data_IF_283650666939
#
_entry.id   IF_283650666939
#
_cell.length_a   1.000
_cell.length_b   1.000
_cell.length_c   1.000
_cell.angle_alpha   90.00
_cell.angle_beta   90.00
_cell.angle_gamma   90.00
#
_symmetry.space_group_name_H-M   'P 1'
#
loop_
_entity.id
_entity.type
_entity.pdbx_description
1 polymer ?
#
# COMPACT_ATOMS: atom_id res chain seq x y z
N UNK A 1 23.99 -24.10 8.08
CA UNK A 1 24.28 -23.21 8.77
C UNK A 1 23.43 -22.22 9.58
N UNK A 2 24.41 -22.32 11.38
CA UNK A 2 24.17 -22.00 12.05
C UNK A 2 22.90 -20.70 12.09
N UNK A 3 21.67 -20.91 12.36
CA UNK A 3 21.21 -19.54 12.17
C UNK A 3 21.47 -18.43 13.44
N UNK A 4 22.03 -17.21 13.33
CA UNK A 4 22.62 -16.21 14.03
C UNK A 4 21.30 -15.51 14.91
N UNK A 5 20.62 -16.75 15.90
CA UNK A 5 19.56 -16.06 16.75
C UNK A 5 19.98 -14.82 17.92
N UNK A 6 20.31 -13.88 17.21
CA UNK A 6 20.19 -12.73 17.98
C UNK A 6 18.84 -12.68 19.26
N UNK A 7 19.90 -12.59 20.48
CA UNK A 7 18.64 -12.79 21.45
C UNK A 7 18.17 -11.14 21.45
N UNK A 8 16.86 -11.46 20.77
CA UNK A 8 16.12 -9.77 21.49
C UNK A 8 15.38 -10.41 22.19
N UNK A 9 16.19 -10.21 23.58
CA UNK A 9 15.39 -9.93 24.60
C UNK A 9 15.89 -8.74 25.28
N UNK A 10 15.10 -8.05 25.85
CA UNK A 10 15.75 -6.36 26.60
C UNK A 10 16.98 -6.76 27.81
N UNK A 11 17.83 -5.74 27.59
CA UNK A 11 18.75 -5.69 28.51
C UNK A 11 19.15 -3.99 28.50
N UNK A 12 18.65 -3.91 29.54
CA UNK A 12 18.57 -2.38 30.21
C UNK A 12 17.70 -1.23 30.10
N UNK A 13 16.37 -1.68 29.40
CA UNK A 13 15.50 -0.73 29.69
C UNK A 13 15.38 0.37 28.55
N UNK A 14 16.04 0.12 27.36
CA UNK A 14 15.52 1.06 26.40
C UNK A 14 14.47 0.31 25.06
N UNK A 15 13.83 1.55 24.97
CA UNK A 15 12.81 1.03 24.34
C UNK A 15 13.60 0.64 23.02
N UNK A 16 12.89 -0.90 22.43
CA UNK A 16 14.06 -1.45 21.38
C UNK A 16 12.98 -1.38 20.27
N UNK A 17 12.87 -0.44 19.38
CA UNK A 17 12.63 -0.50 17.82
C UNK A 17 13.60 -1.21 17.43
N UNK A 18 13.24 -2.23 16.82
CA UNK A 18 13.82 -3.37 15.73
C UNK A 18 13.01 -3.43 14.08
N UNK A 19 13.76 -3.93 13.42
CA UNK A 19 12.99 -4.22 12.29
C UNK A 19 13.76 -5.67 12.11
N UNK A 20 12.87 -6.31 10.82
CA UNK A 20 13.28 -7.46 10.29
C UNK A 20 12.40 -7.62 8.98
N UNK A 21 13.77 -8.09 8.28
CA UNK A 21 14.06 -7.34 6.61
C UNK A 21 13.92 -9.06 5.67
N UNK A 22 13.12 -8.98 4.94
CA UNK A 22 13.30 -10.56 4.25
C UNK A 22 12.11 -10.51 2.81
N UNK A 23 12.63 -11.20 1.73
CA UNK A 23 11.46 -11.44 0.73
C UNK A 23 10.45 -11.67 0.95
N UNK A 24 9.90 -11.56 -0.04
CA UNK A 24 8.08 -12.84 -0.08
C UNK A 24 8.70 -13.94 0.46
N UNK A 25 7.70 -15.00 1.19
CA UNK A 25 8.19 -16.30 1.58
C UNK A 25 8.78 -16.71 2.35
N UNK A 26 10.01 -15.48 3.03
CA UNK A 26 10.96 -15.81 3.65
C UNK A 26 10.59 -16.17 4.99
N UNK A 27 9.58 -16.07 5.67
CA UNK A 27 8.59 -16.34 6.49
C UNK A 27 8.61 -15.10 7.64
N UNK A 28 8.69 -14.00 7.35
CA UNK A 28 8.20 -12.72 7.80
C UNK A 28 7.27 -12.74 8.77
N UNK A 29 6.09 -13.23 8.35
CA UNK A 29 4.76 -12.94 9.23
C UNK A 29 4.67 -14.36 10.32
N UNK A 30 5.25 -15.21 9.92
CA UNK A 30 5.38 -16.47 10.81
C UNK A 30 6.01 -16.01 11.73
N UNK A 31 7.69 -15.73 11.58
CA UNK A 31 8.29 -14.49 12.59
C UNK A 31 7.24 -14.09 13.55
N UNK A 32 7.04 -13.10 13.23
CA UNK A 32 5.93 -12.49 13.58
C UNK A 32 4.69 -12.85 14.70
N UNK A 33 3.89 -14.01 14.31
CA UNK A 33 3.40 -14.56 14.79
C UNK A 33 3.55 -15.50 15.92
N UNK A 34 5.20 -16.05 15.65
CA UNK A 34 5.76 -16.94 16.75
C UNK A 34 5.98 -15.82 17.84
N UNK A 35 6.47 -14.58 17.28
CA UNK A 35 6.95 -13.86 18.93
C UNK A 35 5.79 -13.56 18.85
N UNK A 36 4.42 -12.84 18.51
CA UNK A 36 3.16 -12.56 19.45
C UNK A 36 2.76 -13.37 20.16
N UNK A 37 2.59 -14.88 19.88
CA UNK A 37 2.49 -16.24 20.60
C UNK A 37 3.35 -16.29 22.03
N UNK A 38 5.12 -16.18 21.69
CA UNK A 38 5.96 -15.93 23.12
C UNK A 38 6.11 -14.63 23.90
N UNK A 39 5.00 -13.73 23.57
CA UNK A 39 5.24 -12.09 24.15
C UNK A 39 3.82 -12.04 24.79
N UNK A 40 3.70 -12.27 26.37
CA UNK A 40 2.49 -12.04 26.76
C UNK A 40 2.27 -10.90 27.05
N UNK A 41 0.89 -10.02 26.68
CA UNK A 41 0.57 -8.74 26.95
C UNK A 41 0.71 -7.99 25.38
N UNK A 42 1.52 -8.37 24.14
CA UNK A 42 1.77 -7.86 22.86
C UNK A 42 0.59 -7.43 21.95
N UNK A 43 1.19 -6.72 21.59
CA UNK A 43 -0.22 -6.39 20.27
C UNK A 43 0.07 -6.47 18.93
N UNK A 44 -0.75 -7.06 18.34
CA UNK A 44 0.42 -7.44 16.46
C UNK A 44 -1.27 -6.79 15.62
N UNK A 45 -0.66 -5.80 14.50
CA UNK A 45 -1.18 -5.54 13.24
C UNK A 45 -0.65 -6.27 12.10
N UNK A 46 -1.46 -7.50 11.86
CA UNK A 46 -1.39 -8.18 10.52
C UNK A 46 -0.99 -7.28 8.96
N UNK A 47 -0.76 -7.85 7.83
CA UNK A 47 -0.25 -7.21 7.19
C UNK A 47 -1.47 -6.64 5.85
N UNK A 48 -2.60 -7.19 6.16
CA UNK A 48 -4.01 -6.29 6.28
C UNK A 48 -4.36 -5.68 7.07
N UNK A 49 -4.51 -4.68 7.43
CA UNK A 49 -4.85 -3.80 7.77
C UNK A 49 -6.38 -3.09 8.17
N UNK A 50 -7.06 -3.82 7.03
CA UNK A 50 -8.65 -4.15 7.35
C UNK A 50 -9.46 -4.75 8.49
N UNK A 51 -8.44 -5.87 8.72
CA UNK A 51 -8.72 -7.31 9.34
C UNK A 51 -8.62 -6.56 10.47
N UNK A 52 -7.65 -5.73 11.03
CA UNK A 52 -7.92 -4.90 12.68
C UNK A 52 -9.03 -3.45 12.98
N UNK A 53 -9.95 -3.77 11.77
CA UNK A 53 -11.00 -2.27 12.11
C UNK A 53 -12.22 -3.33 12.14
N UNK A 54 -13.16 -3.09 13.10
CA UNK A 54 -14.27 -3.55 13.27
C UNK A 54 -15.38 -3.40 12.07
N UNK A 55 -15.29 -2.08 11.51
CA UNK A 55 -16.57 -1.71 11.04
C UNK A 55 -17.61 -0.95 11.71
N UNK A 56 -17.88 -1.52 12.93
CA UNK A 56 -19.11 -1.39 13.53
C UNK A 56 -19.02 -0.18 14.12
N UNK A 57 -18.71 0.69 14.45
CA UNK A 57 -18.36 1.84 15.10
C UNK A 57 -18.57 3.06 14.53
N UNK A 58 -19.70 4.24 14.36
CA UNK A 58 -19.85 5.18 13.29
C UNK A 58 -18.70 6.33 13.12
N UNK A 59 -17.77 6.12 14.19
CA UNK A 59 -16.55 6.85 13.84
C UNK A 59 -15.19 6.38 14.06
N UNK A 60 -14.20 7.20 13.20
CA UNK A 60 -12.70 6.69 13.92
C UNK A 60 -12.24 6.89 15.31
N UNK A 61 -12.83 8.00 15.70
CA UNK A 61 -12.38 8.22 17.46
C UNK A 61 -13.36 7.17 18.36
N UNK A 62 -14.50 6.48 17.63
CA UNK A 62 -14.82 5.33 18.29
C UNK A 62 -14.60 3.95 17.82
N UNK A 63 -13.87 4.14 16.42
CA UNK A 63 -13.10 2.63 16.47
C UNK A 63 -11.97 2.58 16.98
N UNK A 64 -11.40 3.96 17.24
CA UNK A 64 -9.85 4.14 17.96
C UNK A 64 -10.46 3.64 19.68
N UNK A 65 -11.07 4.16 20.02
CA UNK A 65 -11.46 3.53 21.30
C UNK A 65 -12.20 2.42 22.39
N UNK A 66 -12.22 1.50 20.71
CA UNK A 66 -13.21 0.22 21.14
C UNK A 66 -11.75 -0.48 22.19
N UNK A 67 -10.65 -0.88 21.71
CA UNK A 67 -9.94 -1.54 22.26
C UNK A 67 -9.54 -1.08 23.80
N UNK A 68 -9.76 0.45 24.05
CA UNK A 68 -9.77 0.49 25.59
C UNK A 68 -10.83 0.68 26.04
N UNK A 69 -12.14 0.30 25.48
CA UNK A 69 -13.46 0.27 26.31
C UNK A 69 -13.12 -1.19 26.49
N UNK A 70 -13.09 -2.30 26.17
CA UNK A 70 -13.08 -3.16 26.31
C UNK A 70 -12.38 -4.02 27.58
N UNK A 71 -10.40 -3.18 27.52
CA UNK A 71 -10.24 -3.19 28.81
C UNK A 71 -10.89 -2.11 30.19
N UNK A 72 -11.90 -1.36 30.04
CA UNK A 72 -12.43 -1.00 31.17
C UNK A 72 -11.85 0.69 31.15
N UNK A 73 -11.36 1.22 30.61
CA UNK A 73 -10.39 2.23 30.80
C UNK A 73 -11.53 3.70 30.88
N UNK A 74 -11.36 4.29 31.32
CA UNK A 74 -12.27 5.55 32.03
C UNK A 74 -12.51 6.43 30.86
N UNK A 75 -13.67 7.30 30.44
CA UNK A 75 -14.00 7.53 29.19
C UNK A 75 -13.08 8.91 29.33
N UNK A 76 -13.05 9.58 29.73
CA UNK A 76 -12.04 10.74 30.15
C UNK A 76 -10.65 10.61 29.42
N UNK A 77 -9.74 8.87 30.08
CA UNK A 77 -8.43 8.55 29.35
C UNK A 77 -8.07 8.33 27.73
N UNK A 78 -9.92 7.47 27.78
CA UNK A 78 -9.80 7.42 26.20
C UNK A 78 -9.63 8.76 25.56
N UNK A 79 -10.42 9.52 25.81
CA UNK A 79 -10.38 11.08 25.01
C UNK A 79 -9.61 11.19 24.55
N UNK A 80 -8.29 11.57 26.19
CA UNK A 80 -6.80 11.86 26.01
C UNK A 80 -5.96 10.93 24.93
N UNK A 81 -6.32 10.01 25.02
CA UNK A 81 -5.48 8.44 24.09
C UNK A 81 -5.91 9.40 22.37
N UNK A 82 -6.88 8.84 22.44
CA UNK A 82 -7.70 9.40 21.00
C UNK A 82 -6.95 10.43 20.66
N UNK A 83 -7.43 11.63 21.37
CA UNK A 83 -6.49 12.79 20.88
C UNK A 83 -5.08 12.83 20.77
N UNK A 84 -4.51 12.21 21.44
CA UNK A 84 -2.90 11.86 21.46
C UNK A 84 -2.47 11.03 20.16
N UNK A 85 -2.71 10.12 19.75
CA UNK A 85 -2.76 8.79 18.99
C UNK A 85 -1.35 9.37 17.60
N UNK A 86 -1.77 10.69 17.30
CA UNK A 86 -1.12 10.96 15.89
C UNK A 86 -1.97 10.83 14.49
N UNK A 87 -0.80 10.42 14.09
CA UNK A 87 -0.85 9.66 12.46
C UNK A 87 -1.93 10.46 11.50
N UNK A 88 -2.40 12.28 11.95
CA UNK A 88 -2.78 12.56 10.75
C UNK A 88 -4.12 12.17 10.74
N UNK A 89 -5.32 11.77 11.89
CA UNK A 89 -6.27 11.30 12.06
C UNK A 89 -6.80 12.11 12.57
N UNK A 90 -6.45 13.18 13.29
CA UNK A 90 -7.03 14.19 13.70
C UNK A 90 -8.90 15.24 13.39
N UNK A 91 -8.50 15.09 11.64
CA UNK A 91 -9.09 15.78 11.12
C UNK A 91 -10.09 14.46 10.53
N UNK A 92 -9.96 13.92 11.01
CA UNK A 92 -11.16 12.45 10.86
C UNK A 92 -11.51 11.73 11.56
N UNK A 93 -11.52 12.32 13.14
CA UNK A 93 -11.88 11.59 14.21
C UNK A 93 -13.62 11.33 13.90
N UNK A 94 -14.22 11.94 13.47
CA UNK A 94 -16.11 12.34 13.58
C UNK A 94 -16.03 11.50 12.04
N UNK A 95 -15.27 11.30 11.13
CA UNK A 95 -15.87 10.30 9.72
C UNK A 95 -16.15 8.76 10.04
N UNK A 96 -17.00 8.03 9.42
CA UNK A 96 -16.79 7.09 9.68
C UNK A 96 -15.98 6.26 8.80
N UNK A 97 -15.23 5.09 9.38
CA UNK A 97 -14.13 3.97 9.26
C UNK A 97 -14.22 3.72 7.46
N UNK A 98 -15.55 3.53 7.24
CA UNK A 98 -15.48 3.27 5.55
C UNK A 98 -15.23 4.26 4.88
N UNK A 99 -15.44 5.43 5.24
CA UNK A 99 -14.79 6.70 3.92
C UNK A 99 -13.62 7.00 3.98
N UNK A 100 -12.75 6.46 4.48
CA UNK A 100 -11.22 6.07 4.56
C UNK A 100 -10.65 6.25 3.58
N UNK A 101 -9.60 6.81 2.55
CA UNK A 101 -8.94 6.11 1.61
C UNK A 101 -7.72 5.12 2.25
N UNK A 102 -7.22 4.41 1.47
CA UNK A 102 -6.32 2.62 1.87
C UNK A 102 -4.94 3.45 2.90
N UNK A 103 -4.49 4.52 2.94
CA UNK A 103 -3.96 5.12 3.60
C UNK A 103 -4.11 5.76 4.65
N UNK A 104 -5.48 6.04 4.79
CA UNK A 104 -5.97 6.66 6.05
C UNK A 104 -6.53 5.44 6.83
N UNK A 105 -7.42 4.80 6.38
CA UNK A 105 -7.53 3.33 6.68
C UNK A 105 -6.47 2.14 7.27
N UNK A 106 -5.03 2.40 6.88
CA UNK A 106 -3.87 2.14 7.67
C UNK A 106 -3.21 2.47 8.53
N UNK A 107 -3.96 3.67 8.43
CA UNK A 107 -2.95 4.84 9.80
C UNK A 107 -3.95 4.72 10.85
N UNK A 108 -5.04 4.54 10.84
CA UNK A 108 -6.44 3.68 11.38
C UNK A 108 -6.06 2.97 12.38
N UNK A 109 -5.77 1.54 11.41
CA UNK A 109 -5.57 0.35 11.96
C UNK A 109 -4.30 -0.05 12.88
N UNK A 110 -3.42 0.90 12.28
CA UNK A 110 -1.97 0.79 13.27
C UNK A 110 -2.62 1.93 14.77
N UNK A 111 -3.21 2.93 14.41
CA UNK A 111 -3.74 3.68 15.93
C UNK A 111 -4.64 2.70 16.73
N UNK A 112 -5.41 2.15 16.20
CA UNK A 112 -6.33 0.62 16.98
C UNK A 112 -5.45 -0.23 17.70
N UNK A 113 -4.29 -0.27 17.44
CA UNK A 113 -3.33 -1.17 17.96
C UNK A 113 -2.30 -0.45 18.89
N UNK A 114 -1.63 0.66 18.45
CA UNK A 114 -0.93 1.76 19.15
C UNK A 114 -1.71 2.26 20.21
N UNK A 115 -2.83 2.75 20.36
CA UNK A 115 -3.15 3.40 21.74
C UNK A 115 -3.76 2.31 23.20
N UNK A 116 -3.62 0.98 22.54
CA UNK A 116 -3.40 0.11 23.10
C UNK A 116 -1.89 0.34 24.21
N UNK A 117 -0.99 1.33 23.74
CA UNK A 117 0.30 0.93 24.67
C UNK A 117 0.24 -0.27 25.47
N UNK A 118 0.81 -1.29 24.71
CA UNK A 118 1.01 -2.47 24.97
C UNK A 118 2.54 -2.60 25.05
N UNK A 119 2.98 -3.34 26.19
CA UNK A 119 4.45 -3.38 26.35
C UNK A 119 5.46 -3.46 25.20
N UNK A 120 4.97 -4.42 24.15
CA UNK A 120 5.23 -4.71 22.74
C UNK A 120 4.71 -4.92 21.98
N UNK A 121 4.80 -4.19 20.65
CA UNK A 121 3.71 -3.96 19.45
C UNK A 121 4.41 -4.69 18.19
N UNK A 122 3.72 -5.47 17.20
CA UNK A 122 4.43 -6.08 16.52
C UNK A 122 3.49 -5.50 14.91
N UNK A 123 4.28 -5.31 14.13
CA UNK A 123 3.62 -4.89 12.82
C UNK A 123 4.34 -5.45 11.69
N UNK A 124 3.10 -5.88 10.79
CA UNK A 124 3.51 -6.39 9.71
C UNK A 124 3.34 -5.36 8.53
N UNK A 125 4.59 -5.24 7.29
CA UNK A 125 4.64 -4.10 7.04
C UNK A 125 3.79 -2.72 6.55
N UNK A 126 4.13 -1.92 8.16
CA UNK A 126 3.04 -0.82 8.32
C UNK A 126 3.27 0.00 7.76
N UNK A 127 4.29 0.83 7.08
CA UNK A 127 4.56 1.64 6.14
C UNK A 127 4.60 1.65 4.74
N UNK A 128 4.06 0.25 4.59
CA UNK A 128 3.96 0.33 2.82
C UNK A 128 2.56 1.02 2.36
N UNK A 129 2.49 1.64 1.34
CA UNK A 129 1.35 2.54 0.93
C UNK A 129 1.41 3.96 1.17
N UNK A 130 1.95 4.26 2.38
CA UNK A 130 1.91 5.41 2.99
C UNK A 130 2.61 6.79 2.19
N UNK A 131 2.21 7.90 2.00
CA UNK A 131 2.47 8.85 1.67
C UNK A 131 3.59 9.04 2.57
N UNK A 132 4.71 10.05 2.05
CA UNK A 132 5.99 10.83 3.09
C UNK A 132 5.68 11.71 4.06
N UNK A 133 4.57 12.14 4.51
CA UNK A 133 4.12 12.42 5.40
C UNK A 133 3.57 11.89 6.69
N UNK A 134 2.58 10.85 5.97
CA UNK A 134 2.25 9.58 7.03
C UNK A 134 2.77 8.61 7.28
N UNK A 135 4.25 8.05 6.54
CA UNK A 135 5.07 7.46 6.64
C UNK A 135 6.03 8.12 7.97
N UNK A 136 6.07 9.25 7.66
CA UNK A 136 6.87 10.55 8.58
C UNK A 136 6.65 10.50 10.02
N UNK A 137 5.05 10.50 10.27
CA UNK A 137 4.42 10.95 11.37
C UNK A 137 4.34 9.21 11.76
N UNK A 138 4.18 8.23 11.12
CA UNK A 138 4.37 6.81 11.79
C UNK A 138 5.71 6.42 12.54
N UNK A 139 6.67 6.82 11.86
CA UNK A 139 8.23 6.63 11.76
C UNK A 139 8.45 7.12 13.60
N UNK A 140 7.84 8.51 13.60
CA UNK A 140 7.74 9.60 14.65
C UNK A 140 7.33 8.99 15.90
N UNK A 141 6.14 8.01 15.73
CA UNK A 141 5.10 7.55 16.52
C UNK A 141 5.80 6.58 17.05
N UNK A 142 6.23 5.70 15.70
CA UNK A 142 7.46 4.08 16.53
C UNK A 142 8.55 4.57 17.26
N UNK A 143 9.36 5.29 16.90
CA UNK A 143 10.32 5.76 17.68
C UNK A 143 10.00 6.41 18.89
N UNK A 144 8.67 7.16 19.51
CA UNK A 144 8.21 7.92 20.89
C UNK A 144 7.55 6.56 21.17
N UNK A 145 7.67 5.63 21.08
CA UNK A 145 6.41 4.58 22.00
C UNK A 145 6.77 3.97 23.38
N UNK A 146 6.49 3.80 24.27
CA UNK A 146 7.26 3.70 25.45
C UNK A 146 7.42 1.98 25.55
N UNK A 147 6.96 1.05 24.58
CA UNK A 147 6.91 -0.43 24.73
C UNK A 147 7.90 -0.54 23.55
N UNK A 148 8.45 -2.12 23.62
CA UNK A 148 9.16 -2.45 22.38
C UNK A 148 8.33 -2.40 20.86
N UNK A 149 9.19 -2.06 20.18
CA UNK A 149 8.58 -2.17 18.70
C UNK A 149 9.31 -3.12 17.70
N UNK A 150 8.54 -4.31 16.89
CA UNK A 150 8.73 -4.79 16.02
C UNK A 150 8.31 -4.69 15.04
N UNK A 151 8.78 -3.92 13.79
CA UNK A 151 8.42 -4.18 12.39
C UNK A 151 8.86 -5.41 11.44
N UNK A 152 7.86 -6.09 11.01
CA UNK A 152 8.74 -6.59 9.52
C UNK A 152 8.56 -5.95 8.47
N UNK A 153 8.90 -6.16 7.47
CA UNK A 153 9.11 -5.14 6.21
C UNK A 153 10.09 -5.97 5.07
N UNK A 154 9.42 -5.92 3.73
CA UNK A 154 10.13 -6.21 2.81
C UNK A 154 11.58 -5.19 2.12
N UNK A 155 11.70 -4.28 2.96
CA UNK A 155 12.60 -3.70 2.52
C UNK A 155 12.94 -3.04 4.59
N UNK A 156 14.25 -1.73 4.22
CA UNK A 156 14.90 -0.97 5.34
C UNK A 156 14.25 -0.06 5.08
N UNK A 157 12.94 -0.13 6.33
CA UNK A 157 12.51 1.72 6.09
C UNK A 157 13.00 1.94 7.41
N UNK A 158 13.74 2.00 8.54
CA UNK A 158 13.36 2.75 9.72
C UNK A 158 15.17 2.49 9.67
N UNK A 159 15.89 3.19 10.79
CA UNK A 159 16.91 3.70 11.04
C UNK A 159 16.87 2.79 12.46
N UNK A 160 16.94 1.26 13.06
CA UNK A 160 17.02 0.80 13.61
C UNK A 160 17.55 -0.94 13.86
N UNK A 161 17.82 -1.28 14.53
CA UNK A 161 18.35 -2.69 14.24
C UNK A 161 18.06 -3.61 13.36
N UNK A 162 18.82 -4.17 12.75
CA UNK A 162 18.00 -5.00 11.35
C UNK A 162 18.30 -6.23 11.56
N UNK A 163 17.55 -7.48 11.45
CA UNK A 163 17.49 -8.85 11.11
C UNK A 163 16.82 -9.12 9.94
N UNK A 164 17.61 -10.07 8.92
CA UNK A 164 17.78 -10.04 7.53
C UNK A 164 17.28 -11.96 7.93
N UNK A 165 16.09 -11.98 7.38
CA UNK A 165 15.53 -13.43 7.16
C UNK A 165 15.38 -13.59 5.81
N UNK A 166 15.82 -14.62 4.95
CA UNK A 166 16.02 -15.52 3.69
C UNK A 166 17.39 -14.52 3.02
N UNK A 167 17.21 -14.83 2.03
CA UNK A 167 18.63 -14.59 1.30
C UNK A 167 18.24 -13.33 0.64
N UNK A 168 18.82 -12.07 0.41
CA UNK A 168 18.52 -10.68 0.19
C UNK A 168 18.69 -10.83 -1.50
N UNK A 169 17.60 -10.62 -2.16
CA UNK A 169 17.33 -10.45 -3.61
C UNK A 169 18.03 -8.89 -3.82
N UNK A 170 19.23 -8.89 -4.53
CA UNK A 170 19.66 -7.91 -5.34
C UNK A 170 18.70 -7.53 -5.78
N UNK A 171 18.92 -5.80 -6.31
CA UNK A 171 18.20 -5.10 -7.19
C UNK A 171 18.81 -4.98 -8.66
N UNK A 172 18.06 -5.32 -9.65
CA UNK A 172 18.67 -5.62 -10.54
C UNK A 172 17.59 -5.02 -11.77
N UNK A 173 18.12 -3.96 -12.40
CA UNK A 173 17.25 -2.73 -13.36
C UNK A 173 17.13 -3.22 -14.82
N UNK A 174 16.50 -3.24 -15.71
CA UNK A 174 16.12 -3.62 -17.29
C UNK A 174 17.71 -2.33 -17.73
N UNK A 175 17.55 -3.11 -19.22
CA UNK A 175 18.27 -2.05 -19.69
C UNK A 175 17.43 -0.81 -20.58
N UNK A 176 18.21 0.18 -20.24
CA UNK A 176 17.52 1.29 -20.79
C UNK A 176 16.57 1.41 -22.61
N UNK A 177 15.26 1.35 -22.32
CA UNK A 177 14.75 1.69 -23.35
C UNK A 177 14.55 2.72 -24.43
N UNK A 178 14.80 2.33 -25.27
CA UNK A 178 15.18 3.51 -26.87
C UNK A 178 13.38 4.04 -26.88
N UNK A 179 13.41 5.68 -27.13
CA UNK A 179 12.42 6.17 -27.00
C UNK A 179 11.78 6.39 -28.44
N UNK A 180 11.24 5.27 -29.24
CA UNK A 180 10.38 5.62 -29.65
C UNK A 180 8.93 5.80 -29.90
N UNK A 181 8.00 6.91 -30.82
CA UNK A 181 6.92 6.60 -31.24
C UNK A 181 6.04 8.32 -30.59
N UNK A 182 4.79 7.79 -30.85
CA UNK A 182 3.45 8.82 -31.00
C UNK A 182 3.66 8.88 -29.48
N UNK A 183 3.05 10.50 -29.55
CA UNK A 183 2.38 11.13 -28.41
C UNK A 183 0.97 10.84 -28.46
N UNK A 184 0.31 10.50 -27.06
CA UNK A 184 -0.80 10.85 -26.91
C UNK A 184 -1.36 11.38 -26.34
N UNK A 185 -2.46 12.45 -26.48
CA UNK A 185 -2.96 13.51 -25.80
C UNK A 185 -4.30 12.91 -25.21
N UNK A 186 -4.48 12.89 -24.11
CA UNK A 186 -5.80 12.97 -23.51
C UNK A 186 -6.44 14.27 -22.94
N UNK A 187 -7.96 14.57 -23.31
CA UNK A 187 -8.08 15.69 -23.40
C UNK A 187 -9.33 15.92 -22.78
N UNK A 188 -9.71 16.80 -21.98
CA UNK A 188 -10.11 17.18 -21.13
C UNK A 188 -11.39 16.13 -19.60
N UNK A 189 -10.02 15.34 -19.72
CA UNK A 189 -9.85 14.27 -18.60
C UNK A 189 -10.80 14.57 -17.03
N UNK A 190 -11.97 13.99 -16.79
CA UNK A 190 -12.58 14.42 -15.84
C UNK A 190 -12.49 12.70 -14.82
N UNK A 191 -11.94 13.06 -13.26
CA UNK A 191 -11.91 11.85 -12.39
C UNK A 191 -13.42 12.35 -11.65
N UNK A 192 -13.92 11.31 -11.65
CA UNK A 192 -15.26 11.22 -10.18
C UNK A 192 -15.83 10.43 -9.49
N UNK A 193 -15.55 10.82 -8.11
CA UNK A 193 -15.86 9.68 -6.48
C UNK A 193 -16.88 10.31 -5.95
N UNK A 194 -17.47 9.17 -5.86
CA UNK A 194 -19.08 9.49 -4.54
C UNK A 194 -19.99 9.32 -5.73
N UNK A 195 -21.64 8.35 -5.35
CA UNK A 195 -21.93 7.83 -5.65
C UNK A 195 -23.58 8.87 -5.75
N UNK A 196 -24.02 8.53 -6.48
CA UNK A 196 -25.68 9.27 -6.43
C UNK A 196 -26.29 8.30 -5.97
N UNK A 197 -27.57 8.72 -5.65
CA UNK A 197 -28.83 7.51 -4.76
C UNK A 197 -28.64 6.66 -5.42
N UNK A 198 -28.63 4.84 -5.55
CA UNK A 198 -29.17 3.92 -5.83
C UNK A 198 -30.16 3.27 -5.50
N UNK A 199 -30.78 2.47 -6.06
CA UNK A 199 -31.91 2.15 -5.64
C UNK A 199 -32.70 1.83 -4.56
N UNK A 200 -33.73 1.50 -3.92
CA UNK A 200 -34.49 0.70 -3.17
C UNK A 200 -33.66 0.45 -1.63
N UNK A 201 -33.05 -0.58 -1.78
CA UNK A 201 -32.59 -1.75 -0.93
C UNK A 201 -30.81 -1.23 -0.35
N UNK A 202 -30.16 -0.12 -0.91
CA UNK A 202 -29.18 0.44 -0.73
C UNK A 202 -29.08 1.78 0.34
N UNK A 203 -29.09 1.64 1.71
CA UNK A 203 -29.58 2.63 3.34
C UNK A 203 -27.75 3.23 3.19
N UNK A 204 -27.43 3.51 2.22
CA UNK A 204 -25.63 4.28 2.23
C UNK A 204 -26.58 5.43 1.94
N UNK A 205 -26.15 6.57 3.41
CA UNK A 205 -25.72 8.23 2.72
C UNK A 205 -25.33 8.43 1.43
N UNK A 206 -25.50 9.39 0.71
CA UNK A 206 -24.74 9.75 -0.72
C UNK A 206 -22.93 10.07 -0.44
N UNK A 207 -22.50 9.37 -0.57
CA UNK A 207 -21.21 9.76 -0.09
C UNK A 207 -20.90 11.47 -0.96
N UNK A 208 -20.08 12.30 -0.53
CA UNK A 208 -19.92 13.53 -1.10
C UNK A 208 -19.65 13.25 -2.81
N UNK A 209 -19.86 13.96 -3.53
CA UNK A 209 -19.13 13.69 -4.79
C UNK A 209 -17.34 14.37 -4.80
N UNK A 210 -16.76 14.32 -5.00
CA UNK A 210 -15.60 14.89 -5.08
C UNK A 210 -15.33 14.18 -7.08
N UNK A 211 -14.30 15.50 -7.25
CA UNK A 211 -14.32 15.87 -9.21
C UNK A 211 -12.87 16.36 -9.07
N UNK A 212 -12.42 15.75 -9.77
CA UNK A 212 -10.86 16.10 -10.54
C UNK A 212 -10.81 16.48 -12.30
N UNK A 213 -10.47 17.64 -12.37
CA UNK A 213 -10.14 18.09 -13.65
C UNK A 213 -11.70 19.00 -14.38
N UNK A 214 -11.99 19.59 -15.39
CA UNK A 214 -10.89 18.79 -16.90
C UNK A 214 -9.40 19.15 -16.67
N UNK A 215 -8.30 18.25 -16.70
CA UNK A 215 -7.25 17.96 -17.21
C UNK A 215 -7.01 17.23 -19.21
N UNK A 216 -5.71 17.84 -19.30
CA UNK A 216 -5.44 18.27 -20.26
C UNK A 216 -3.87 17.03 -20.17
N UNK A 217 -3.58 15.84 -20.68
CA UNK A 217 -2.28 14.62 -19.95
C UNK A 217 -1.87 14.23 -21.60
N UNK A 218 -0.69 14.62 -21.09
CA UNK A 218 0.26 13.92 -22.71
C UNK A 218 1.39 13.05 -22.56
N UNK A 219 1.40 11.92 -22.86
CA UNK A 219 2.37 10.84 -22.61
C UNK A 219 2.74 10.01 -23.57
N UNK A 220 3.98 10.07 -23.85
CA UNK A 220 4.62 9.33 -25.03
C UNK A 220 4.88 7.93 -25.36
N UNK A 221 5.07 6.98 -26.16
CA UNK A 221 5.61 5.69 -26.40
C UNK A 221 7.07 5.52 -25.60
N UNK A 222 7.32 4.59 -24.90
CA UNK A 222 8.64 4.94 -24.15
C UNK A 222 8.70 5.68 -22.63
N UNK A 223 7.75 6.63 -22.37
CA UNK A 223 7.68 7.30 -21.00
C UNK A 223 6.80 6.87 -20.25
N UNK A 224 6.94 7.57 -19.15
CA UNK A 224 5.97 7.21 -17.99
C UNK A 224 5.77 8.63 -17.60
N UNK A 225 4.90 9.12 -17.35
CA UNK A 225 3.82 10.28 -16.84
C UNK A 225 4.01 9.86 -15.32
N UNK A 226 4.80 10.26 -14.22
CA UNK A 226 4.45 10.21 -12.49
C UNK A 226 3.37 11.28 -12.25
N UNK A 227 2.21 10.51 -12.19
CA UNK A 227 1.09 11.57 -11.28
C UNK A 227 1.99 12.06 -9.72
N UNK A 228 2.07 12.97 -9.42
CA UNK A 228 2.01 13.35 -7.83
C UNK A 228 1.27 13.87 -7.05
N UNK A 229 1.28 14.14 -5.77
CA UNK A 229 0.02 14.98 -5.09
C UNK A 229 0.09 14.08 -3.68
N UNK A 230 -0.36 14.76 -2.57
CA UNK A 230 -1.21 14.12 -1.62
C UNK A 230 -2.30 13.32 -1.53
N UNK A 231 -2.16 12.39 -0.10
CA UNK A 231 -3.29 11.93 -0.09
C UNK A 231 -4.68 12.28 -0.58
N UNK A 232 -5.54 11.93 -0.95
CA UNK A 232 -7.07 12.48 -1.33
C UNK A 232 -6.84 13.70 -2.47
N UNK A 233 -5.55 13.96 -2.77
CA UNK A 233 -5.59 15.10 -4.11
C UNK A 233 -6.66 14.27 -5.27
N UNK A 234 -6.76 13.19 -5.93
CA UNK A 234 -7.77 12.71 -6.45
C UNK A 234 -6.61 11.59 -7.72
N UNK A 235 -5.27 11.11 -7.61
CA UNK A 235 -4.55 10.43 -8.28
C UNK A 235 -5.38 9.25 -9.05
N UNK A 236 -5.51 8.45 -8.19
CA UNK A 236 -6.57 7.42 -8.35
C UNK A 236 -7.85 7.47 -8.75
N UNK A 237 -8.64 8.60 -8.88
CA UNK A 237 -9.87 8.96 -9.20
C UNK A 237 -9.78 9.42 -10.83
N UNK A 238 -8.61 10.33 -11.13
CA UNK A 238 -7.76 10.42 -12.31
C UNK A 238 -7.80 9.67 -13.39
N UNK A 239 -6.97 8.54 -12.54
CA UNK A 239 -6.48 7.17 -13.15
C UNK A 239 -7.64 6.19 -13.31
N UNK A 240 -8.95 6.58 -12.92
CA UNK A 240 -10.25 5.64 -13.26
C UNK A 240 -10.79 6.40 -14.67
N UNK A 241 -10.77 7.67 -14.02
CA UNK A 241 -11.28 8.31 -16.03
C UNK A 241 -10.52 8.33 -16.42
N UNK A 242 -9.71 7.92 -16.99
CA UNK A 242 -8.47 7.67 -18.25
C UNK A 242 -9.03 6.09 -18.41
N UNK A 243 -9.29 5.21 -17.49
CA UNK A 243 -9.25 3.71 -17.89
C UNK A 243 -11.12 3.83 -18.77
N UNK A 244 -11.34 4.93 -18.92
CA UNK A 244 -12.86 4.70 -20.13
C UNK A 244 -11.81 4.79 -21.20
N UNK A 245 -11.34 5.64 -21.86
CA UNK A 245 -10.51 6.11 -22.41
C UNK A 245 -9.64 4.35 -23.91
N UNK A 246 -9.74 4.41 -24.28
CA UNK A 246 -9.80 3.58 -25.57
C UNK A 246 -7.95 3.14 -25.75
N UNK A 247 -7.65 1.53 -25.52
CA UNK A 247 -6.48 1.22 -25.62
C UNK A 247 -6.09 1.65 -24.29
N UNK A 248 -6.43 2.09 -22.81
CA UNK A 248 -5.66 2.34 -21.66
C UNK A 248 -6.21 0.83 -20.64
N UNK A 249 -5.39 0.42 -19.53
CA UNK A 249 -5.92 -0.59 -18.62
C UNK A 249 -5.19 -0.39 -17.80
N UNK A 250 -5.79 0.11 -16.67
CA UNK A 250 -5.78 0.03 -15.36
C UNK A 250 -5.46 -1.18 -14.27
N UNK A 251 -4.47 -1.03 -13.97
CA UNK A 251 -4.24 -2.06 -12.35
C UNK A 251 -4.07 -0.86 -11.31
N UNK A 252 -5.12 -1.51 -10.29
CA UNK A 252 -5.54 -1.05 -9.53
C UNK A 252 -4.69 -0.91 -7.59
N UNK A 253 -4.98 -0.11 -7.25
CA UNK A 253 -3.87 -0.29 -5.83
C UNK A 253 -3.75 -1.73 -5.28
N UNK A 254 -5.19 -1.88 -5.55
CA UNK A 254 -5.77 -3.55 -4.59
C UNK A 254 -5.19 -4.51 -5.31
N UNK A 255 -4.70 -5.27 -5.90
CA UNK A 255 -5.15 -6.24 -6.62
C UNK A 255 -6.03 -7.00 -6.79
N UNK A 256 -6.48 -7.28 -5.51
CA UNK A 256 -7.61 -8.67 -5.30
C UNK A 256 -8.98 -7.60 -5.59
N UNK A 257 -9.19 -6.43 -5.66
CA UNK A 257 -10.23 -5.69 -6.24
C UNK A 257 -10.81 -5.48 -7.63
N UNK A 258 -9.63 -6.34 -7.88
CA UNK A 258 -9.24 -6.65 -9.97
C UNK A 258 -9.79 -8.23 -9.89
N UNK A 259 -9.91 -9.12 -8.62
CA UNK A 259 -9.81 -10.42 -9.17
C UNK A 259 -11.62 -10.91 -9.46
N UNK A 260 -11.81 -11.15 -10.55
CA UNK A 260 -12.99 -11.75 -10.94
C UNK A 260 -13.42 -13.18 -11.09
N UNK A 261 -12.03 -13.95 -11.37
CA UNK A 261 -12.08 -15.05 -12.39
C UNK A 261 -11.67 -16.18 -10.52
N UNK A 262 -12.04 -16.98 -11.47
CA UNK A 262 -11.80 -18.39 -10.03
C UNK A 262 -10.56 -18.72 -10.26
N UNK A 263 -9.46 -18.85 -10.84
CA UNK A 263 -8.23 -19.23 -11.26
C UNK A 263 -7.39 -17.91 -11.89
N UNK A 264 -6.17 -18.19 -11.21
CA UNK A 264 -5.01 -17.76 -12.55
C UNK A 264 -4.80 -17.61 -14.15
N UNK A 265 -5.45 -18.57 -14.10
CA UNK A 265 -5.08 -19.09 -15.70
C UNK A 265 -6.14 -18.37 -16.46
N UNK A 266 -7.60 -18.21 -15.69
CA UNK A 266 -8.44 -17.79 -16.43
C UNK A 266 -8.32 -16.17 -16.68
N UNK A 267 -7.45 -15.55 -15.17
CA UNK A 267 -7.30 -14.25 -14.95
C UNK A 267 -6.30 -13.66 -15.82
N UNK A 268 -5.05 -14.58 -15.92
CA UNK A 268 -4.02 -14.07 -17.04
C UNK A 268 -3.37 -14.51 -18.05
N UNK A 269 -3.83 -13.81 -19.39
CA UNK A 269 -3.96 -14.79 -20.27
C UNK A 269 -2.53 -15.73 -20.65
N UNK A 270 -2.48 -16.58 -21.11
CA UNK A 270 -1.43 -17.53 -21.24
C UNK A 270 -0.83 -18.27 -20.01
N UNK A 271 -1.35 -18.43 -18.66
CA UNK A 271 -1.37 -18.77 -17.33
C UNK A 271 -1.84 -20.35 -17.07
N UNK A 272 -1.31 -21.03 -16.90
CA UNK A 272 -1.92 -22.64 -16.97
C UNK A 272 -2.01 -22.77 -15.53
N UNK A 273 -1.88 -21.64 -14.58
CA UNK A 273 -2.00 -22.24 -12.82
C UNK A 273 -3.71 -22.68 -12.75
N UNK A 274 -4.09 -23.30 -12.29
CA UNK A 274 -5.19 -23.70 -11.51
C UNK A 274 -5.62 -23.21 -9.64
N UNK A 275 -4.76 -22.07 -9.39
CA UNK A 275 -4.77 -21.97 -8.05
C UNK A 275 -5.57 -20.93 -7.93
N UNK A 276 -6.39 -20.74 -7.03
CA UNK A 276 -6.87 -19.43 -6.98
C UNK A 276 -6.23 -17.87 -6.78
N UNK A 277 -6.46 -16.77 -7.33
CA UNK A 277 -5.62 -15.64 -7.08
C UNK A 277 -5.51 -15.02 -5.93
N UNK A 278 -6.32 -15.24 -5.13
CA UNK A 278 -6.28 -14.90 -3.76
C UNK A 278 -5.28 -16.09 -2.91
N UNK A 279 -5.34 -17.04 -3.15
CA UNK A 279 -4.63 -17.79 -2.38
C UNK A 279 -2.94 -17.20 -2.88
N UNK A 280 -2.36 -16.79 -3.74
CA UNK A 280 -1.31 -16.19 -4.17
C UNK A 280 -0.91 -15.02 -3.07
N UNK A 281 0.40 -15.01 -2.93
CA UNK A 281 1.26 -14.03 -2.48
C UNK A 281 0.76 -12.50 -2.68
N UNK A 282 0.74 -11.77 -1.74
CA UNK A 282 0.81 -10.32 -2.31
C UNK A 282 1.74 -9.98 -3.34
N UNK A 283 3.10 -10.23 -3.38
CA UNK A 283 3.89 -9.84 -4.76
C UNK A 283 3.12 -10.30 -5.76
N UNK A 284 3.04 -12.12 -5.40
CA UNK A 284 2.43 -13.08 -7.25
C UNK A 284 1.50 -12.74 -7.52
N UNK A 285 0.41 -11.71 -7.06
CA UNK A 285 -0.80 -11.30 -7.35
C UNK A 285 -0.77 -9.87 -7.75
N UNK A 286 0.16 -9.13 -7.21
CA UNK A 286 0.42 -7.85 -8.00
C UNK A 286 1.27 -8.09 -9.53
N UNK A 287 2.00 -9.11 -9.42
CA UNK A 287 2.83 -9.25 -10.34
C UNK A 287 1.34 -10.20 -11.57
N UNK A 288 0.78 -11.14 -11.33
CA UNK A 288 -0.08 -11.70 -11.96
C UNK A 288 -1.74 -10.05 -12.86
N UNK A 289 -1.65 -9.49 -11.32
CA UNK A 289 -2.33 -8.43 -12.27
C UNK A 289 -1.85 -7.54 -12.93
N UNK A 290 -0.42 -7.19 -12.91
CA UNK A 290 0.18 -6.87 -13.89
C UNK A 290 -0.05 -7.73 -15.67
N UNK A 291 0.46 -8.54 -15.58
CA UNK A 291 0.48 -9.48 -16.50
C UNK A 291 -0.70 -9.41 -17.11
N UNK A 292 -2.11 -9.55 -16.16
CA UNK A 292 -3.76 -9.60 -17.07
C UNK A 292 -3.53 -8.21 -18.05
N UNK A 293 -3.74 -6.88 -16.84
CA UNK A 293 -3.76 -5.84 -17.59
C UNK A 293 -2.75 -5.92 -18.67
N UNK A 294 -1.26 -6.23 -18.63
CA UNK A 294 -0.31 -6.49 -19.98
C UNK A 294 -0.94 -7.41 -21.22
N UNK A 295 -1.73 -8.45 -21.01
CA UNK A 295 -2.31 -9.66 -21.57
C UNK A 295 -3.27 -8.99 -22.58
N UNK A 296 -3.94 -7.54 -22.25
CA UNK A 296 -4.66 -6.80 -22.95
C UNK A 296 -4.29 -6.17 -24.33
N UNK A 297 -2.93 -5.98 -24.39
CA UNK A 297 -2.37 -5.08 -25.53
C UNK A 297 -2.66 -3.91 -25.51
N UNK A 298 -2.51 -3.20 -23.99
CA UNK A 298 -2.57 -1.88 -24.06
C UNK A 298 -1.81 -0.75 -24.66
N UNK A 299 -2.48 0.36 -25.07
CA UNK A 299 -1.28 1.51 -25.68
C UNK A 299 -0.94 2.17 -24.55
N UNK A 300 -1.48 2.40 -23.47
CA UNK A 300 -1.17 3.26 -22.24
C UNK A 300 -1.38 2.17 -20.75
N UNK A 301 -0.47 1.75 -19.99
CA UNK A 301 -0.71 1.29 -19.35
C UNK A 301 -1.29 2.63 -18.01
N UNK A 302 -2.46 2.19 -16.97
CA UNK A 302 -2.61 2.75 -15.80
C UNK A 302 -1.98 2.29 -14.57
N UNK A 303 -1.36 2.61 -13.98
CA UNK A 303 -1.10 1.88 -12.85
C UNK A 303 -0.83 2.95 -11.23
N UNK A 304 -1.93 2.09 -10.70
CA UNK A 304 -2.30 3.02 -9.17
C UNK A 304 -1.45 2.18 -8.09
N UNK A 305 -0.22 2.45 -7.29
CA UNK A 305 0.21 2.33 -7.07
C UNK A 305 1.41 1.42 -6.98
N UNK A 306 1.97 0.84 -7.80
CA UNK A 306 2.35 -0.36 -8.31
C UNK A 306 3.43 -1.41 -7.43
N UNK A 307 3.85 -0.17 -6.93
CA UNK A 307 5.38 -0.50 -5.83
C UNK A 307 4.61 -1.46 -4.31
N UNK A 308 3.58 -1.01 -4.34
CA UNK A 308 2.58 -1.84 -3.24
C UNK A 308 2.64 -3.40 -3.26
N UNK A 309 3.06 -4.04 -2.06
CA UNK A 309 3.25 -5.41 -2.31
C UNK A 309 4.68 -6.29 -2.64
N UNK A 310 5.30 -5.28 -2.94
CA UNK A 310 6.58 -5.71 -3.83
C UNK A 310 8.08 -5.88 -2.85
N UNK A 311 8.44 -6.94 -2.80
CA UNK A 311 9.78 -7.11 -2.17
C UNK A 311 11.15 -6.91 -3.64
N UNK A 312 11.89 -6.91 -2.96
CA UNK A 312 13.13 -6.71 -4.43
C UNK A 312 13.04 -7.83 -5.24
N UNK A 313 12.83 -9.26 -5.22
CA UNK A 313 12.32 -9.93 -6.21
C UNK A 313 11.18 -9.54 -6.88
N UNK A 314 10.16 -9.13 -6.46
CA UNK A 314 8.92 -8.29 -6.88
C UNK A 314 9.09 -6.94 -7.54
N UNK A 315 10.15 -6.68 -7.25
CA UNK A 315 10.27 -4.82 -8.07
C UNK A 315 11.27 -5.28 -9.11
N UNK A 316 12.37 -6.62 -9.39
CA UNK A 316 13.06 -6.66 -10.40
C UNK A 316 11.97 -7.36 -11.57
N UNK A 317 11.07 -7.95 -10.64
CA UNK A 317 10.65 -8.35 -12.01
C UNK A 317 9.03 -7.94 -12.57
N UNK A 318 8.65 -6.53 -11.85
CA UNK A 318 7.91 -5.66 -12.71
C UNK A 318 8.65 -4.40 -12.99
N UNK A 319 9.78 -4.20 -12.87
CA UNK A 319 10.48 -3.27 -13.36
C UNK A 319 10.60 -3.74 -15.22
N UNK A 320 10.63 -5.02 -15.37
CA UNK A 320 11.18 -5.94 -16.18
C UNK A 320 9.90 -5.99 -17.66
N UNK A 321 8.92 -6.23 -16.62
CA UNK A 321 7.61 -5.93 -17.32
C UNK A 321 7.32 -4.78 -17.63
N UNK A 322 7.64 -3.61 -17.10
CA UNK A 322 7.54 -2.32 -18.20
C UNK A 322 8.64 -1.63 -18.47
N UNK A 323 9.86 -2.15 -18.78
CA UNK A 323 10.55 -2.12 -19.49
C UNK A 323 10.42 -2.92 -20.78
N UNK A 324 10.02 -4.01 -20.98
CA UNK A 324 9.50 -4.65 -22.00
C UNK A 324 8.33 -4.30 -22.74
N UNK A 325 7.24 -3.90 -21.76
CA UNK A 325 6.01 -3.17 -22.46
C UNK A 325 6.43 -1.31 -22.99
N UNK A 326 7.31 -0.54 -22.32
CA UNK A 326 7.49 0.71 -23.00
C UNK A 326 8.66 0.40 -24.05
N UNK A 327 9.18 -0.62 -24.32
CA UNK A 327 10.22 -1.22 -25.42
C UNK A 327 9.39 -1.63 -26.51
N UNK A 328 8.43 -2.00 -26.12
CA UNK A 328 7.23 -1.99 -27.09
C UNK A 328 6.71 -1.51 -27.54
N UNK A 329 6.71 -0.05 -27.91
CA UNK A 329 5.91 1.00 -27.93
C UNK A 329 4.85 1.72 -27.11
N UNK A 330 4.37 0.86 -25.73
CA UNK A 330 3.62 1.46 -24.84
C UNK A 330 3.81 2.54 -23.94
N UNK A 331 3.31 2.94 -23.51
CA UNK A 331 3.20 4.53 -22.97
C UNK A 331 2.70 3.76 -21.32
N UNK A 332 3.32 4.68 -20.72
CA UNK A 332 2.99 4.18 -18.91
C UNK A 332 2.66 5.70 -17.84
N UNK A 333 1.43 5.50 -17.25
CA UNK A 333 1.13 7.12 -16.62
C UNK A 333 0.67 6.12 -15.47
N UNK A 334 1.78 6.25 -14.02
CA UNK A 334 1.42 5.72 -12.67
C UNK A 334 1.87 6.79 -11.92
N UNK A 335 1.47 6.41 -10.67
CA UNK A 335 0.31 6.61 -9.41
C UNK A 335 1.74 6.01 -8.25
N UNK A 336 2.61 6.99 -7.33
CA UNK A 336 3.71 5.92 -6.88
C UNK A 336 4.38 6.95 -5.54
N UNK A 337 4.28 6.33 -4.08
CA UNK A 337 4.69 7.04 -3.08
C UNK A 337 6.05 7.09 -2.58
N UNK A 338 6.58 5.88 -3.47
CA UNK A 338 8.02 5.49 -3.47
C UNK A 338 8.63 6.48 -4.29
N UNK A 339 9.54 7.50 -4.14
CA UNK A 339 10.53 8.17 -4.84
C UNK A 339 11.47 7.05 -5.28
N UNK A 340 11.89 6.09 -4.15
CA UNK A 340 12.92 5.09 -4.65
C UNK A 340 12.90 4.19 -5.88
N UNK A 341 11.26 3.85 -5.72
CA UNK A 341 10.54 3.00 -7.15
C UNK A 341 10.26 4.15 -8.51
N UNK A 342 10.36 5.43 -8.05
CA UNK A 342 10.34 5.81 -9.26
C UNK A 342 11.85 6.66 -9.63
N UNK A 343 12.61 6.58 -9.07
CA UNK A 343 13.77 6.84 -9.82
C UNK A 343 14.42 5.29 -10.44
N UNK A 344 14.41 4.42 -9.79
CA UNK A 344 14.31 3.09 -10.61
C UNK A 344 14.11 3.08 -11.75
N UNK A 345 12.50 3.33 -11.82
CA UNK A 345 12.15 3.28 -13.52
C UNK A 345 13.34 4.70 -14.20
N UNK A 346 13.67 5.77 -13.36
CA UNK A 346 13.95 6.55 -14.36
C UNK A 346 15.09 6.16 -14.77
N UNK A 347 16.02 5.25 -14.23
CA UNK A 347 17.26 4.30 -14.72
C UNK A 347 16.78 3.99 -16.22
N UNK A 348 15.70 3.83 -16.11
CA UNK A 348 15.62 2.78 -17.45
C UNK A 348 14.25 3.25 -18.73
N UNK A 349 14.03 4.24 -17.79
CA UNK A 349 13.01 4.96 -18.71
C UNK A 349 12.75 6.66 -18.65
N UNK A 350 12.14 7.17 -19.31
CA UNK A 350 11.82 8.91 -19.00
C UNK A 350 10.76 8.88 -18.48
N UNK A 351 11.19 9.72 -17.65
CA UNK A 351 9.73 9.92 -16.00
C UNK A 351 9.72 11.31 -16.56
N UNK A 352 8.29 11.54 -16.85
CA UNK A 352 7.87 12.79 -16.66
C UNK A 352 6.76 13.28 -15.60
N UNK A 353 7.31 14.40 -14.88
CA UNK A 353 6.49 14.94 -13.50
C UNK A 353 4.97 15.78 -13.90
N UNK A 354 4.33 15.45 -13.22
CA UNK A 354 2.91 16.24 -13.12
C UNK A 354 1.77 16.17 -11.34
N UNK A 355 2.05 17.06 -11.06
CA UNK A 355 1.34 17.15 -10.18
C UNK A 355 -0.31 17.64 -9.95
N UNK A 356 -0.86 17.08 -8.98
CA UNK A 356 -2.34 16.81 -9.22
C UNK A 356 -2.84 17.88 -7.44
#
# INVERSE_FOLDING_TARGET
MSLVVAAFGSRDGVVALTQIVGPSGSGLTRELEKRYRETPGAVMLTADPRAHITYLRATVAEELAFGLEQRGIAPAQIWERVRKIGLGLENLLDRAPTQLSGGQTRRLAIGTVAILEAPTMLLDDPLSGLDTSSRAQLVALLESYEGDVIVAAHKRWLDAPTVYLGDLEELSLPARVEFSGTSRTFSAITGTRGQQRRRWWQFNEPQPQFQIGPLDLTVSAGQVLWLQGPNGSGKSTLLRGLADEPGTELMLQNPSDQVIDSTVANWVPGSNSEEHPLDLSQRELRLAQCDAALGNNPEVLLADEPDVGLDIGGRNAIHQRFADFLGNGGAMILTCHDETFVAEVAEYAIVKEMGL
#
